data_IF_152788750533
#
_entry.id   IF_152788750533
#
_cell.length_a   1.000
_cell.length_b   1.000
_cell.length_c   1.000
_cell.angle_alpha   90.00
_cell.angle_beta   90.00
_cell.angle_gamma   90.00
#
_symmetry.space_group_name_H-M   'P 1'
#
loop_
_entity.id
_entity.type
_entity.pdbx_description
1 polymer ?
#
# COMPACT_ATOMS: atom_id res chain seq x y z
N UNK A 1 7.42 -8.02 -6.37
CA UNK A 1 6.00 -8.47 -5.95
C UNK A 1 5.02 -8.80 -6.76
N UNK A 2 4.04 -9.35 -6.31
CA UNK A 2 2.76 -10.47 -6.71
C UNK A 2 2.45 -9.81 -8.25
N UNK A 3 3.37 -9.70 -9.08
CA UNK A 3 2.80 -9.25 -10.22
C UNK A 3 2.12 -10.72 -10.62
N UNK A 4 2.60 -11.53 -10.42
CA UNK A 4 1.94 -12.59 -11.51
C UNK A 4 0.06 -12.95 -10.80
N UNK A 5 -0.07 -12.86 -9.62
CA UNK A 5 -1.16 -12.89 -9.31
C UNK A 5 -1.96 -11.54 -9.68
N UNK A 6 -2.30 -10.49 -9.61
CA UNK A 6 -2.26 -9.34 -9.78
C UNK A 6 -2.83 -9.74 -11.80
N UNK A 7 -1.95 -10.39 -12.81
CA UNK A 7 -2.25 -10.64 -13.99
C UNK A 7 -3.44 -12.01 -14.47
N UNK A 8 -3.12 -12.91 -13.20
CA UNK A 8 -4.08 -14.03 -13.16
C UNK A 8 -5.33 -14.29 -12.53
N UNK A 9 -5.30 -13.56 -11.59
CA UNK A 9 -6.76 -13.84 -10.41
C UNK A 9 -7.34 -12.37 -10.39
N UNK A 10 -8.83 -12.35 -11.01
CA UNK A 10 -10.01 -11.37 -10.85
C UNK A 10 -10.07 -10.51 -9.32
N UNK A 11 -10.04 -11.75 -8.82
CA UNK A 11 -10.75 -11.57 -7.80
C UNK A 11 -9.62 -10.20 -6.94
N UNK A 12 -8.41 -10.96 -7.25
CA UNK A 12 -7.17 -10.48 -6.62
C UNK A 12 -6.70 -8.79 -7.42
N UNK A 13 -6.96 -9.07 -8.62
CA UNK A 13 -7.08 -8.16 -9.53
C UNK A 13 -7.69 -6.88 -9.18
N UNK A 14 -9.27 -7.14 -9.04
CA UNK A 14 -10.29 -6.07 -8.74
C UNK A 14 -9.99 -5.61 -7.27
N UNK A 15 -9.79 -6.04 -6.05
CA UNK A 15 -9.41 -5.98 -4.77
C UNK A 15 -8.05 -4.62 -5.15
N UNK A 16 -6.67 -4.43 -5.68
CA UNK A 16 -5.80 -3.77 -6.01
C UNK A 16 -6.38 -2.62 -6.79
N UNK A 17 -7.13 -2.90 -7.54
CA UNK A 17 -7.72 -1.66 -8.63
C UNK A 17 -8.83 -0.54 -7.62
N UNK A 18 -9.47 -1.50 -6.89
CA UNK A 18 -10.42 -0.64 -5.70
C UNK A 18 -9.73 0.15 -5.33
N UNK A 19 -8.32 -0.47 -4.34
CA UNK A 19 -6.98 0.09 -3.78
C UNK A 19 -6.48 1.58 -4.39
N UNK A 20 -5.95 1.28 -5.49
CA UNK A 20 -5.38 2.29 -6.49
C UNK A 20 -6.84 3.52 -7.32
N UNK A 21 -7.87 3.02 -7.13
CA UNK A 21 -8.95 3.99 -7.29
C UNK A 21 -8.69 5.23 -6.24
N UNK A 22 -9.19 4.38 -4.53
CA UNK A 22 -9.26 4.99 -3.55
C UNK A 22 -8.34 6.01 -3.24
N UNK A 23 -7.24 6.03 -3.84
CA UNK A 23 -5.55 6.61 -3.61
C UNK A 23 -5.63 7.61 -4.51
N UNK A 24 -6.03 7.17 -5.55
CA UNK A 24 -5.86 8.17 -6.51
C UNK A 24 -6.92 9.49 -6.21
N UNK A 25 -8.28 8.90 -5.91
CA UNK A 25 -9.25 9.58 -6.07
C UNK A 25 -8.64 11.00 -4.43
N UNK A 26 -8.16 10.19 -3.70
CA UNK A 26 -7.32 11.15 -2.40
C UNK A 26 -6.08 11.43 -2.52
N UNK A 27 -6.14 11.59 -4.09
CA UNK A 27 -4.63 12.61 -4.23
C UNK A 27 -3.36 12.11 -4.12
N UNK A 28 -3.44 10.72 -3.58
CA UNK A 28 -1.66 10.01 -3.22
C UNK A 28 -1.68 8.84 -4.70
N UNK A 29 -0.07 8.33 -4.75
CA UNK A 29 0.45 8.40 -5.82
C UNK A 29 -0.28 7.16 -6.47
N UNK A 30 0.13 6.36 -7.93
CA UNK A 30 -0.16 5.54 -8.24
C UNK A 30 0.33 4.03 -8.01
N UNK A 31 0.11 3.12 -6.98
CA UNK A 31 0.37 2.34 -6.36
C UNK A 31 0.57 1.12 -7.59
N UNK A 32 0.14 0.99 -8.86
CA UNK A 32 0.14 0.27 -10.00
C UNK A 32 1.74 0.37 -10.87
N UNK A 33 2.16 1.63 -10.87
CA UNK A 33 3.91 1.57 -11.38
C UNK A 33 4.39 1.10 -10.00
N UNK A 34 4.38 0.85 -9.04
CA UNK A 34 5.12 0.16 -7.77
C UNK A 34 4.98 -1.39 -7.98
N UNK A 35 3.76 -1.45 -8.54
CA UNK A 35 3.17 -3.38 -8.78
C UNK A 35 3.97 -3.84 -10.13
N UNK A 36 3.82 -3.30 -10.73
CA UNK A 36 4.25 -3.65 -12.55
C UNK A 36 6.02 -3.20 -12.89
N UNK A 37 6.91 -4.43 -12.65
CA UNK A 37 7.91 -4.03 -12.53
C UNK A 37 8.57 -3.88 -14.09
N UNK A 38 7.71 -3.67 -15.33
CA UNK A 38 7.81 -2.98 -16.55
C UNK A 38 7.11 -1.38 -16.18
N UNK A 39 6.98 -0.89 -15.75
CA UNK A 39 6.55 0.55 -15.34
C UNK A 39 7.75 0.86 -14.21
N UNK A 40 8.32 2.31 -15.00
CA UNK A 40 9.38 3.45 -14.68
C UNK A 40 8.64 3.79 -13.32
N UNK A 41 8.73 3.83 -12.01
CA UNK A 41 8.85 4.90 -11.25
C UNK A 41 9.19 6.48 -11.49
N UNK A 42 9.09 6.80 -12.42
CA UNK A 42 10.30 7.51 -13.12
C UNK A 42 9.77 8.85 -13.00
N UNK A 43 8.74 9.50 -12.34
CA UNK A 43 8.06 10.51 -12.08
C UNK A 43 7.72 10.66 -10.83
N UNK A 44 7.98 9.83 -9.50
CA UNK A 44 7.88 10.37 -8.43
C UNK A 44 8.84 10.28 -7.85
N UNK A 45 8.48 11.28 -6.61
CA UNK A 45 9.47 12.08 -5.75
C UNK A 45 10.00 10.64 -4.51
N UNK A 46 11.26 10.94 -4.06
CA UNK A 46 11.03 10.14 -2.90
C UNK A 46 10.26 9.80 -1.61
N UNK A 47 9.48 10.64 -1.75
CA UNK A 47 8.43 10.34 -0.78
C UNK A 47 7.29 9.82 -1.26
N UNK A 48 7.03 10.35 -2.48
CA UNK A 48 5.91 9.90 -3.31
C UNK A 48 5.87 8.38 -3.17
N UNK A 49 7.50 7.35 -3.95
CA UNK A 49 7.62 5.84 -3.61
C UNK A 49 7.57 5.85 -2.62
N UNK A 50 8.12 6.34 -0.94
CA UNK A 50 7.95 5.56 0.10
C UNK A 50 6.40 5.65 0.25
N UNK A 51 5.39 6.77 0.07
CA UNK A 51 4.04 6.84 0.77
C UNK A 51 3.42 5.08 -0.37
N UNK A 52 3.78 5.36 -1.77
CA UNK A 52 3.06 4.35 -3.14
C UNK A 52 3.62 2.62 -2.29
N UNK A 53 4.98 2.78 -1.86
CA UNK A 53 5.70 1.24 -1.43
C UNK A 53 4.53 1.19 -0.11
N UNK A 54 4.40 1.76 1.01
CA UNK A 54 3.39 1.05 1.71
C UNK A 54 1.94 0.60 2.19
N UNK A 55 1.29 1.74 1.13
CA UNK A 55 -0.13 1.56 0.45
C UNK A 55 -0.14 0.54 -0.61
N UNK A 56 1.06 0.19 -0.99
CA UNK A 56 1.17 -1.09 -1.99
C UNK A 56 0.88 -2.32 -0.72
N UNK A 57 1.69 -2.76 0.47
CA UNK A 57 1.89 -3.34 1.15
C UNK A 57 0.58 -3.94 1.92
N UNK A 58 -0.27 -2.82 2.28
CA UNK A 58 -1.89 -2.66 2.46
C UNK A 58 -2.55 -3.76 1.37
N UNK A 59 -2.74 -2.63 0.45
CA UNK A 59 -3.45 -3.33 -0.79
C UNK A 59 -3.13 -4.91 -0.92
N UNK A 60 -1.65 -4.83 -1.21
CA UNK A 60 -1.53 -6.99 -1.25
C UNK A 60 -2.09 -7.67 -0.08
N UNK A 61 -2.26 -6.81 1.08
CA UNK A 61 -2.08 -8.07 2.05
C UNK A 61 -3.89 -8.09 2.40
N UNK A 62 -4.48 -6.93 2.31
CA UNK A 62 -5.98 -6.70 1.60
C UNK A 62 -6.28 -7.75 0.60
N UNK A 63 -6.00 -7.39 -0.50
CA UNK A 63 -6.21 -8.54 -1.60
C UNK A 63 -6.12 -10.04 -1.58
N UNK A 64 -4.51 -10.22 -1.17
CA UNK A 64 -4.66 -12.06 -0.26
C UNK A 64 -5.67 -12.32 0.85
N UNK A 65 -6.56 -11.32 1.58
CA UNK A 65 -7.37 -11.85 2.59
C UNK A 65 -8.42 -12.10 2.20
N UNK A 66 -8.90 -11.09 1.10
CA UNK A 66 -10.19 -10.94 0.22
C UNK A 66 -10.07 -12.03 -0.64
N UNK A 67 -8.82 -12.44 -1.35
CA UNK A 67 -8.73 -13.68 -2.21
C UNK A 67 -9.33 -15.02 -1.35
N UNK A 68 -8.62 -14.93 -0.62
CA UNK A 68 -8.94 -16.34 0.47
C UNK A 68 -10.23 -16.59 0.87
N UNK A 69 -11.07 -15.38 1.83
CA UNK A 69 -12.28 -15.38 1.35
C UNK A 69 -13.09 -15.91 0.81
N UNK A 70 -13.03 -15.24 -0.87
CA UNK A 70 -13.85 -15.27 -1.99
C UNK A 70 -13.09 -17.33 -2.30
N UNK A 71 -12.76 -17.71 -1.67
CA UNK A 71 -12.54 -19.34 -1.37
C UNK A 71 -13.78 -20.27 -0.58
N UNK A 72 -14.10 -19.19 0.13
CA UNK A 72 -14.79 -19.29 1.64
C UNK A 72 -14.34 -19.70 2.83
N UNK A 73 -13.10 -19.17 3.06
CA UNK A 73 -12.54 -19.17 3.90
C UNK A 73 -13.10 -17.49 5.06
N UNK A 74 -13.56 -17.79 5.93
CA UNK A 74 -13.89 -17.00 7.00
C UNK A 74 -12.82 -17.38 8.41
N UNK A 75 -11.78 -15.98 8.53
CA UNK A 75 -11.42 -15.38 9.82
C UNK A 75 -11.99 -15.35 10.91
N UNK A 76 -11.61 -16.16 11.81
CA UNK A 76 -12.24 -15.91 13.02
C UNK A 76 -11.22 -15.04 13.83
N UNK A 77 -9.99 -14.99 13.64
CA UNK A 77 -9.28 -14.06 14.10
C UNK A 77 -7.91 -13.47 13.17
N UNK A 78 -7.78 -12.27 13.32
CA UNK A 78 -6.52 -11.69 12.48
C UNK A 78 -5.80 -11.25 13.28
N UNK A 79 -4.58 -10.94 12.71
CA UNK A 79 -3.31 -10.35 13.41
C UNK A 79 -2.19 -9.33 12.13
N UNK A 80 -2.35 -8.50 12.55
CA UNK A 80 -1.12 -8.00 11.97
C UNK A 80 0.52 -7.36 12.73
N UNK A 81 1.23 -7.34 11.91
CA UNK A 81 2.32 -6.59 12.88
C UNK A 81 2.46 -5.31 11.99
N UNK A 82 3.11 -4.35 12.47
CA UNK A 82 3.31 -2.40 11.91
C UNK A 82 2.59 -2.44 11.74
N UNK A 83 3.03 -1.97 9.97
CA UNK A 83 2.10 -1.83 9.02
C UNK A 83 0.64 -2.80 8.63
N UNK A 84 1.02 -3.88 8.72
CA UNK A 84 0.13 -5.09 8.59
C UNK A 84 -0.99 -5.22 9.99
N UNK A 85 -1.08 -4.26 10.78
CA UNK A 85 -2.17 -4.22 11.26
C UNK A 85 -3.02 -3.65 10.78
N UNK A 86 -3.14 -2.54 10.41
CA UNK A 86 -3.95 -2.06 9.05
C UNK A 86 -4.87 -3.04 8.72
N UNK A 87 -3.94 -3.57 7.67
CA UNK A 87 -4.41 -4.84 6.65
C UNK A 87 -5.46 -5.67 7.67
N UNK A 88 -5.14 -5.86 8.69
CA UNK A 88 -5.96 -6.77 9.77
C UNK A 88 -6.90 -5.93 10.15
N UNK A 89 -7.25 -4.72 10.84
CA UNK A 89 -8.06 -4.35 10.85
C UNK A 89 -9.28 -4.01 9.64
N UNK A 90 -9.03 -3.72 9.28
CA UNK A 90 -9.80 -3.55 7.77
C UNK A 90 -10.52 -4.55 7.46
N UNK A 91 -9.49 -6.16 7.82
CA UNK A 91 -10.23 -7.43 7.31
C UNK A 91 -11.45 -7.38 8.67
N UNK A 92 -10.83 -7.14 9.78
CA UNK A 92 -11.82 -7.39 10.83
C UNK A 92 -13.38 -6.34 11.11
N UNK A 93 -13.06 -5.58 9.91
CA UNK A 93 -13.91 -4.68 9.91
C UNK A 93 -13.95 -3.00 10.89
N UNK A 94 -13.07 -3.01 11.46
CA UNK A 94 -12.74 -2.19 12.57
C UNK A 94 -12.74 -0.27 11.61
N UNK A 95 -12.00 -0.83 10.86
CA UNK A 95 -11.15 0.46 9.98
C UNK A 95 -11.92 0.33 8.70
N UNK A 96 -12.47 1.44 7.53
CA UNK A 96 -12.67 1.10 6.28
C UNK A 96 -11.37 1.52 5.60
N UNK A 97 -11.83 0.31 4.39
CA UNK A 97 -10.59 0.53 3.38
C UNK A 97 -9.75 2.00 3.31
N UNK A 98 -10.97 2.93 2.73
CA UNK A 98 -10.28 4.24 2.55
C UNK A 98 -9.72 4.68 3.35
N UNK A 99 -10.15 5.03 4.78
CA UNK A 99 -8.98 5.18 6.39
C UNK A 99 -7.84 4.83 6.18
N UNK A 100 -8.14 3.28 6.13
CA UNK A 100 -6.45 2.33 6.60
C UNK A 100 -5.35 3.08 5.02
N UNK A 101 -5.90 3.46 4.41
CA UNK A 101 -4.86 3.59 2.69
C UNK A 101 -4.61 4.97 3.28
N UNK A 102 -5.18 5.97 3.39
CA UNK A 102 -5.18 7.15 4.05
C UNK A 102 -4.95 7.44 5.01
N UNK A 103 -4.71 6.92 6.06
CA UNK A 103 -3.71 6.78 7.39
C UNK A 103 -2.17 6.30 7.31
N UNK A 104 -2.09 5.01 6.44
CA UNK A 104 -0.61 4.30 6.04
C UNK A 104 -0.28 5.38 4.75
N UNK A 105 -0.63 5.88 4.44
CA UNK A 105 0.00 6.82 3.14
C UNK A 105 0.70 8.30 3.91
N UNK A 106 -0.53 8.34 4.73
CA UNK A 106 0.23 10.30 5.67
C UNK A 106 0.75 9.61 6.14
N UNK A 107 1.01 8.33 7.28
CA UNK A 107 2.31 7.71 7.77
C UNK A 107 3.89 7.99 7.34
N UNK A 108 3.60 7.64 6.23
CA UNK A 108 4.94 8.00 5.78
C UNK A 108 5.38 9.80 5.60
N UNK A 109 4.69 10.78 5.53
CA UNK A 109 5.20 11.47 5.77
C UNK A 109 4.98 12.22 6.62
N UNK A 110 4.23 11.71 7.96
CA UNK A 110 4.75 11.87 9.25
C UNK A 110 5.72 11.25 9.82
N UNK A 111 6.30 10.14 9.59
CA UNK A 111 7.53 9.83 10.42
C UNK A 111 8.69 10.50 9.81
N UNK A 112 8.63 10.62 8.20
CA UNK A 112 9.74 11.46 7.66
C UNK A 112 9.73 13.31 7.95
N UNK A 113 8.82 13.87 8.26
CA UNK A 113 8.79 15.07 8.81
C UNK A 113 9.25 15.42 10.33
N UNK A 114 8.41 14.43 10.78
CA UNK A 114 8.62 14.55 12.54
C UNK A 114 9.60 14.03 13.20
N UNK A 115 10.25 12.78 12.56
CA UNK A 115 10.93 12.01 12.96
C UNK A 115 13.00 11.78 13.07
N UNK A 116 12.99 12.88 11.87
CA UNK A 116 14.25 13.81 11.36
C UNK A 116 15.37 12.67 10.81
N UNK A 117 14.63 11.35 10.72
CA UNK A 117 15.05 10.07 9.69
C UNK A 117 16.34 10.65 9.02
N UNK A 118 15.88 11.55 7.68
CA UNK A 118 16.30 11.95 6.96
C UNK A 118 17.59 13.38 7.49
N UNK A 119 17.64 13.94 8.35
CA UNK A 119 18.21 14.91 8.98
C UNK A 119 19.78 14.79 8.33
N UNK A 120 20.33 13.45 8.56
CA UNK A 120 21.51 13.08 8.71
C UNK A 120 22.50 11.93 7.93
N UNK A 121 21.90 11.86 6.91
CA UNK A 121 22.32 10.69 5.86
C UNK A 121 22.89 12.21 4.76
N UNK A 122 24.06 12.49 5.45
CA UNK A 122 24.92 13.40 4.29
C UNK A 122 25.57 12.68 2.81
N UNK A 123 25.00 12.20 2.21
CA UNK A 123 25.22 11.23 1.28
C UNK A 123 24.15 10.64 0.40
N UNK A 124 23.42 11.41 -0.58
CA UNK A 124 23.72 10.83 -1.82
C UNK A 124 23.17 12.08 -2.63
N UNK A 125 24.33 12.32 -3.45
CA UNK A 125 24.26 13.30 -4.37
C UNK A 125 23.37 13.69 -5.45
N UNK A 126 23.30 14.44 -5.79
CA UNK A 126 21.78 15.35 -6.49
C UNK A 126 20.34 15.39 -6.38
N UNK A 127 20.18 16.27 -5.58
CA UNK A 127 19.28 16.87 -5.98
C UNK A 127 19.24 18.24 -6.89
N UNK A 128 18.93 17.69 -8.22
CA UNK A 128 19.57 18.74 -9.31
C UNK A 128 17.86 18.17 -10.62
#
# INVERSE_FOLDING_TARGET
MEYALYKTLLPFKCTVNECHAILTASGFPDILAVINPADETGGLTQLEELEAYQAVILALEYALAKLWMSWGLAPEVVVGHSLGEYAAQVVAGILTLQDALTCITNHVCFMVSKCGIWKNRSCYHQLR
#
